data_IF_963823394742
#
_entry.id   IF_963823394742
#
_cell.length_a   1.000
_cell.length_b   1.000
_cell.length_c   1.000
_cell.angle_alpha   90.00
_cell.angle_beta   90.00
_cell.angle_gamma   90.00
#
_symmetry.space_group_name_H-M   'P 1'
#
loop_
_entity.id
_entity.type
_entity.pdbx_description
1 polymer ?
#
# COMPACT_ATOMS: atom_id res chain seq x y z
N UNK A 1 -12.77 -15.90 -17.90
CA UNK A 1 -12.49 -14.60 -18.53
C UNK A 1 -11.41 -14.13 -18.22
N UNK A 2 -10.08 -13.93 -18.57
CA UNK A 2 -8.92 -13.03 -18.11
C UNK A 2 -9.60 -11.80 -18.02
N UNK A 3 -9.45 -10.74 -16.93
CA UNK A 3 -10.16 -9.91 -16.54
C UNK A 3 -8.81 -8.85 -16.74
N UNK A 4 -8.21 -8.13 -17.07
CA UNK A 4 -7.28 -7.17 -16.97
C UNK A 4 -8.16 -5.88 -16.61
N UNK A 5 -7.95 -5.33 -15.44
CA UNK A 5 -7.33 -4.07 -15.03
C UNK A 5 -6.50 -3.17 -15.20
N UNK A 6 -6.78 -2.03 -16.25
CA UNK A 6 -5.11 -1.00 -16.23
C UNK A 6 -5.85 -0.10 -14.93
N UNK A 7 -4.64 -0.01 -13.51
CA UNK A 7 -5.00 0.87 -12.58
C UNK A 7 -4.54 2.12 -13.70
N UNK A 8 -4.89 2.80 -14.47
CA UNK A 8 -5.03 3.99 -14.74
C UNK A 8 -5.44 5.26 -13.55
N UNK A 9 -4.58 5.71 -12.43
CA UNK A 9 -4.99 7.00 -11.78
C UNK A 9 -5.34 8.09 -12.94
N UNK A 10 -6.47 8.41 -12.83
CA UNK A 10 -6.63 9.72 -14.09
C UNK A 10 -5.84 10.76 -14.02
N UNK A 11 -5.67 11.24 -15.19
CA UNK A 11 -4.69 12.60 -15.48
C UNK A 11 -4.89 13.45 -14.75
N UNK A 12 -3.93 14.18 -14.50
CA UNK A 12 -3.99 15.64 -13.42
C UNK A 12 -5.06 16.16 -12.95
N UNK A 13 -5.58 16.69 -13.95
CA UNK A 13 -7.31 17.22 -13.36
C UNK A 13 -8.33 16.60 -12.69
N UNK A 14 -8.21 15.21 -12.73
CA UNK A 14 -9.25 14.27 -12.22
C UNK A 14 -8.76 13.86 -10.91
N UNK A 15 -7.43 13.87 -10.84
CA UNK A 15 -6.38 13.51 -9.71
C UNK A 15 -6.71 14.85 -8.36
N UNK A 16 -6.80 16.19 -9.06
CA UNK A 16 -7.51 16.92 -8.33
C UNK A 16 -9.03 16.60 -7.57
N UNK A 17 -9.79 16.77 -9.03
CA UNK A 17 -10.86 16.67 -8.65
C UNK A 17 -11.40 15.09 -7.15
N UNK A 18 -10.58 14.01 -7.04
CA UNK A 18 -10.30 12.90 -6.03
C UNK A 18 -10.12 13.75 -4.71
N UNK A 19 -9.08 14.71 -5.26
CA UNK A 19 -8.77 15.51 -3.90
C UNK A 19 -10.06 16.67 -3.29
N UNK A 20 -10.46 17.00 -4.19
CA UNK A 20 -11.42 18.11 -4.24
C UNK A 20 -13.05 17.56 -3.64
N UNK A 21 -13.15 16.13 -4.30
CA UNK A 21 -14.31 15.44 -3.32
C UNK A 21 -13.80 15.12 -2.24
N UNK A 22 -12.71 14.82 -1.48
CA UNK A 22 -12.50 15.09 0.07
C UNK A 22 -12.66 15.83 0.79
N UNK A 23 -12.82 16.89 -0.05
CA UNK A 23 -13.00 18.40 0.92
C UNK A 23 -14.47 18.35 0.78
N UNK A 24 -15.13 17.61 0.96
CA UNK A 24 -16.64 17.49 0.68
C UNK A 24 -16.88 16.58 2.00
N UNK A 25 -16.04 15.89 2.93
CA UNK A 25 -16.16 15.33 4.00
C UNK A 25 -15.35 15.45 4.90
N UNK A 26 -14.43 17.09 4.45
CA UNK A 26 -13.83 17.86 5.61
C UNK A 26 -14.14 17.56 7.20
N UNK A 27 -15.45 17.62 7.86
CA UNK A 27 -16.10 17.69 9.19
C UNK A 27 -15.86 16.44 9.79
N UNK A 28 -15.73 15.57 8.70
CA UNK A 28 -15.03 13.65 9.57
C UNK A 28 -13.62 13.32 9.58
N UNK A 29 -12.91 14.05 8.55
CA UNK A 29 -11.63 13.83 8.36
C UNK A 29 -10.51 14.55 9.25
N UNK A 30 -10.87 14.64 10.14
CA UNK A 30 -10.36 15.39 11.77
C UNK A 30 -9.24 14.59 11.79
N UNK A 31 -7.84 14.34 12.08
CA UNK A 31 -6.60 13.64 12.83
C UNK A 31 -6.30 14.24 14.35
N UNK A 32 -7.06 14.41 15.14
CA UNK A 32 -6.90 15.28 16.34
C UNK A 32 -5.89 14.14 17.10
N UNK A 33 -6.52 13.07 17.32
CA UNK A 33 -5.46 12.28 18.24
C UNK A 33 -4.39 11.79 17.44
N UNK A 34 -3.67 12.21 16.28
CA UNK A 34 -2.62 12.19 15.84
C UNK A 34 -1.75 13.04 15.83
N UNK A 35 -2.64 14.20 16.04
CA UNK A 35 -1.90 15.76 16.33
C UNK A 35 -1.53 16.29 17.53
N UNK A 36 -2.19 15.25 18.90
CA UNK A 36 -1.56 15.73 19.92
C UNK A 36 0.13 15.40 20.12
N UNK A 37 0.10 16.36 21.31
CA UNK A 37 1.48 16.64 21.46
C UNK A 37 2.20 15.02 22.21
N UNK A 38 1.29 14.37 23.03
CA UNK A 38 2.33 13.43 23.39
C UNK A 38 1.68 11.96 22.12
N UNK A 39 1.36 12.15 21.14
CA UNK A 39 1.63 11.12 19.99
C UNK A 39 2.38 11.23 18.74
N UNK A 40 2.70 12.81 19.08
CA UNK A 40 4.01 12.98 17.96
C UNK A 40 4.86 12.16 17.64
N UNK A 41 5.64 11.71 18.74
CA UNK A 41 6.63 10.66 18.75
C UNK A 41 6.26 9.00 18.03
N UNK A 42 4.78 8.86 18.32
CA UNK A 42 4.21 7.68 17.88
C UNK A 42 4.20 7.57 16.42
N UNK A 43 4.35 9.11 15.54
CA UNK A 43 4.01 8.74 13.58
C UNK A 43 5.37 9.06 13.27
N UNK A 44 5.47 8.11 12.24
CA UNK A 44 6.89 8.12 11.59
C UNK A 44 7.26 9.04 10.51
N UNK A 45 6.01 9.78 9.69
CA UNK A 45 5.95 10.90 9.24
C UNK A 45 4.33 11.93 10.51
N UNK A 46 5.18 12.90 10.17
CA UNK A 46 4.38 14.41 10.89
C UNK A 46 2.57 14.23 10.50
N UNK A 47 3.11 14.50 9.12
CA UNK A 47 2.07 14.67 7.99
C UNK A 47 0.81 13.68 7.64
N UNK A 48 1.39 12.61 8.32
CA UNK A 48 0.34 11.62 7.89
C UNK A 48 -0.27 10.51 8.81
N UNK A 49 -1.28 10.70 9.48
CA UNK A 49 -2.07 10.99 10.80
C UNK A 49 -2.62 9.78 10.21
N UNK A 50 -3.88 8.83 11.33
CA UNK A 50 -5.15 8.73 10.82
C UNK A 50 -6.57 9.67 10.99
N UNK A 51 -7.29 9.74 10.61
CA UNK A 51 -8.42 10.18 10.83
C UNK A 51 -9.15 9.42 12.53
N UNK A 52 -10.01 10.46 13.14
CA UNK A 52 -10.09 10.17 14.22
C UNK A 52 -11.56 8.89 14.49
N UNK A 53 -12.41 9.31 13.23
CA UNK A 53 -13.11 8.25 12.70
C UNK A 53 -13.42 6.86 12.71
N UNK A 54 -12.14 6.55 12.11
CA UNK A 54 -11.75 5.17 11.62
C UNK A 54 -10.13 4.84 11.97
N UNK A 55 -9.64 5.50 13.05
CA UNK A 55 -8.44 5.27 13.57
C UNK A 55 -8.76 3.72 14.48
N UNK A 56 -7.84 2.98 14.37
CA UNK A 56 -7.95 2.37 15.70
C UNK A 56 -7.57 2.27 17.07
N UNK A 57 -8.36 2.20 17.90
CA UNK A 57 -7.86 2.34 19.16
C UNK A 57 -7.84 1.25 20.27
N UNK A 58 -6.15 1.34 20.83
CA UNK A 58 -5.60 -0.09 21.66
C UNK A 58 -6.68 0.65 22.88
N UNK A 59 -7.05 -0.45 23.90
CA UNK A 59 -6.86 -0.44 24.90
C UNK A 59 -6.46 0.30 25.74
N UNK A 60 -7.12 1.38 26.52
CA UNK A 60 -5.98 2.19 27.95
C UNK A 60 -5.27 1.67 28.83
N UNK A 61 -4.59 1.85 29.15
CA UNK A 61 -2.83 1.63 30.38
C UNK A 61 -2.74 2.36 31.15
N UNK A 62 -2.49 2.05 31.92
CA UNK A 62 -1.68 2.66 33.05
C UNK A 62 -2.83 4.03 33.35
N UNK A 63 -4.08 3.49 33.21
CA UNK A 63 -5.00 5.48 32.94
C UNK A 63 -4.28 6.51 32.51
N UNK A 64 -3.53 6.59 31.17
CA UNK A 64 -2.82 7.34 30.25
C UNK A 64 -3.52 7.27 29.25
N UNK A 65 -5.12 8.29 29.02
CA UNK A 65 -5.71 8.57 28.01
C UNK A 65 -5.20 8.15 26.20
N UNK A 66 -3.69 8.66 26.74
CA UNK A 66 -2.89 8.89 25.47
C UNK A 66 -2.22 7.37 25.19
N UNK A 67 -2.48 6.63 25.89
CA UNK A 67 -2.14 5.18 25.51
C UNK A 67 -2.79 4.28 24.52
N UNK A 68 -4.42 5.03 23.95
CA UNK A 68 -5.29 4.18 23.43
C UNK A 68 -4.46 4.59 21.72
N UNK A 69 -3.42 5.32 21.50
CA UNK A 69 -3.72 5.64 19.94
C UNK A 69 -2.22 4.96 19.83
N UNK A 70 -2.62 4.62 18.09
CA UNK A 70 -1.43 4.33 17.17
C UNK A 70 -1.66 4.72 15.94
N UNK A 71 -0.34 5.00 14.83
CA UNK A 71 -0.90 5.42 13.77
C UNK A 71 -1.35 4.46 12.55
N UNK A 72 -2.52 3.89 12.78
CA UNK A 72 -3.33 3.13 11.88
C UNK A 72 -5.26 3.42 11.75
N UNK A 73 -5.59 2.88 10.34
CA UNK A 73 -6.94 2.91 10.48
C UNK A 73 -7.88 2.35 10.03
N UNK A 74 -8.70 1.93 10.08
CA UNK A 74 -9.31 0.50 9.13
C UNK A 74 -9.78 0.58 7.98
N UNK A 75 -9.90 -0.10 6.71
CA UNK A 75 -10.26 0.04 5.63
C UNK A 75 -10.58 -1.00 4.86
N UNK A 76 -10.99 -0.75 3.55
CA UNK A 76 -12.02 -1.65 2.77
C UNK A 76 -13.12 -1.61 2.65
N UNK A 77 -13.58 -2.27 1.46
CA UNK A 77 -14.78 -2.99 0.89
C UNK A 77 -15.63 -3.09 1.71
N UNK A 78 -15.59 -3.34 3.26
CA UNK A 78 -16.23 -4.02 4.35
C UNK A 78 -15.83 -2.86 4.97
N UNK A 79 -16.53 -2.75 6.59
CA UNK A 79 -15.79 -1.10 7.46
C UNK A 79 -14.52 -2.13 8.22
N UNK A 80 -14.27 -3.48 7.76
CA UNK A 80 -13.41 -4.31 9.59
C UNK A 80 -12.26 -4.97 8.10
N UNK A 81 -12.22 -4.97 6.97
CA UNK A 81 -11.06 -5.97 6.45
C UNK A 81 -10.11 -6.15 6.21
N UNK A 82 -9.47 -4.76 6.51
CA UNK A 82 -7.85 -4.36 6.46
C UNK A 82 -7.81 -3.12 7.27
N UNK A 83 -6.26 -3.46 7.95
CA UNK A 83 -6.26 -2.16 8.87
C UNK A 83 -4.79 -1.97 7.81
N UNK A 84 -5.26 -0.56 7.76
CA UNK A 84 -3.48 0.31 7.25
C UNK A 84 -2.84 1.02 8.14
N UNK A 85 -1.94 0.33 8.51
CA UNK A 85 -0.64 1.12 9.23
C UNK A 85 0.31 1.56 8.83
N UNK A 86 1.54 2.65 9.56
CA UNK A 86 2.34 2.78 9.02
C UNK A 86 3.46 2.00 9.82
N UNK A 87 4.68 1.65 8.98
CA UNK A 87 5.74 0.40 9.59
C UNK A 87 6.29 1.13 11.13
N UNK A 88 6.51 -0.02 11.99
CA UNK A 88 6.13 0.33 13.39
C UNK A 88 7.58 0.65 13.76
N UNK A 89 7.72 1.74 14.41
CA UNK A 89 8.56 2.70 14.96
C UNK A 89 9.55 2.07 15.95
N UNK A 90 10.29 2.16 16.74
CA UNK A 90 11.09 0.83 18.10
C UNK A 90 9.93 1.30 19.00
N UNK A 91 9.57 2.59 19.52
CA UNK A 91 9.02 3.10 20.53
C UNK A 91 7.59 2.41 20.36
N UNK A 92 7.01 2.04 18.75
CA UNK A 92 5.66 1.67 19.06
C UNK A 92 5.88 0.03 18.49
N UNK A 93 6.81 -0.74 18.42
CA UNK A 93 6.54 -2.17 18.47
C UNK A 93 5.43 -2.82 19.29
N UNK A 94 5.74 -2.20 20.39
CA UNK A 94 5.15 -3.10 21.59
C UNK A 94 3.13 -2.52 21.21
N UNK A 95 2.88 -1.28 20.95
CA UNK A 95 1.81 -0.69 20.28
C UNK A 95 0.95 -1.54 19.22
N UNK A 96 2.24 -1.93 18.53
CA UNK A 96 1.27 -2.61 17.12
C UNK A 96 1.38 -3.83 16.95
N UNK A 97 1.77 -4.79 18.10
CA UNK A 97 1.55 -5.86 18.62
C UNK A 97 0.36 -5.81 19.43
N UNK A 98 -0.12 -5.50 20.39
CA UNK A 98 -1.12 -5.27 21.19
C UNK A 98 -2.24 -5.13 20.34
N UNK A 99 -2.06 -3.66 18.88
CA UNK A 99 -3.23 -4.27 17.50
C UNK A 99 -3.46 -5.49 17.15
N UNK A 100 -2.51 -5.87 16.63
CA UNK A 100 -2.59 -7.41 16.50
C UNK A 100 -3.28 -8.32 16.92
N UNK A 101 -3.00 -8.37 18.23
CA UNK A 101 -3.81 -9.24 19.53
C UNK A 101 -5.34 -8.25 19.69
N UNK A 102 -5.75 -7.25 20.20
CA UNK A 102 -6.57 -6.70 20.45
C UNK A 102 -7.58 -7.25 19.13
N UNK A 103 -7.19 -6.46 18.01
CA UNK A 103 -7.79 -6.83 16.70
C UNK A 103 -7.93 -8.16 15.97
N UNK A 104 -7.30 -9.31 17.06
CA UNK A 104 -7.78 -10.62 16.14
C UNK A 104 -6.64 -11.07 14.82
N UNK A 105 -6.23 -10.27 14.77
CA UNK A 105 -5.23 -10.45 13.27
C UNK A 105 -4.68 -11.74 13.00
N UNK A 106 -5.13 -11.93 11.89
CA UNK A 106 -4.15 -13.66 11.50
C UNK A 106 -3.39 -13.12 10.53
N UNK A 107 -3.58 -12.18 9.80
CA UNK A 107 -2.43 -12.19 8.21
C UNK A 107 -2.15 -10.94 8.61
N UNK A 108 -0.56 -10.43 8.61
CA UNK A 108 0.15 -9.15 8.14
C UNK A 108 0.72 -9.17 6.87
N UNK A 109 0.46 -8.18 6.05
CA UNK A 109 1.43 -7.57 4.74
C UNK A 109 1.91 -6.79 4.83
N UNK A 110 3.51 -6.78 4.69
CA UNK A 110 4.54 -6.05 4.75
C UNK A 110 5.16 -5.81 3.52
N UNK A 111 4.48 -4.43 2.85
CA UNK A 111 5.11 -4.63 1.35
C UNK A 111 5.87 -3.44 1.22
N UNK A 112 7.03 -3.43 1.94
CA UNK A 112 8.48 -2.30 1.84
C UNK A 112 9.79 -2.86 2.75
N UNK A 113 11.10 -3.07 2.09
CA UNK A 113 11.69 -2.90 2.71
C UNK A 113 12.59 -2.55 4.14
N UNK A 114 12.78 -3.44 4.70
CA UNK A 114 13.43 -2.41 6.25
C UNK A 114 13.65 -1.22 5.68
N UNK A 115 14.67 -1.42 5.27
CA UNK A 115 15.63 -0.23 4.37
C UNK A 115 15.50 0.09 2.67
N UNK A 116 15.81 1.30 2.59
CA UNK A 116 16.08 1.58 1.21
C UNK A 116 17.01 2.70 1.08
N UNK A 117 18.07 2.37 0.20
CA UNK A 117 19.12 3.25 0.25
C UNK A 117 19.67 3.95 1.62
N UNK A 118 19.41 5.01 2.40
CA UNK A 118 19.99 5.07 3.72
C UNK A 118 18.94 5.48 4.90
N UNK A 119 17.57 5.24 3.74
CA UNK A 119 16.23 5.56 4.89
C UNK A 119 15.80 4.60 5.46
N UNK A 120 15.26 4.46 6.70
CA UNK A 120 14.82 3.34 7.36
C UNK A 120 13.12 3.63 6.93
N UNK A 121 13.28 2.33 6.33
CA UNK A 121 11.48 2.42 6.02
C UNK A 121 10.56 2.31 7.18
N UNK A 122 11.31 0.68 7.48
CA UNK A 122 10.06 0.23 8.24
C UNK A 122 11.22 -0.91 9.87
N UNK A 123 11.13 -0.28 10.86
CA UNK A 123 11.75 -1.29 11.84
C UNK A 123 11.51 -2.34 11.67
N UNK A 124 12.36 -3.26 12.11
CA UNK A 124 11.89 -4.71 12.11
C UNK A 124 11.50 -5.33 13.77
N UNK A 125 9.91 -6.15 13.56
CA UNK A 125 9.16 -5.76 14.31
C UNK A 125 9.19 -7.66 14.77
N UNK A 126 9.27 -8.50 14.23
CA UNK A 126 9.23 -9.53 14.32
C UNK A 126 10.59 -10.36 14.63
N UNK A 127 11.40 -9.92 15.71
CA UNK A 127 12.54 -10.92 16.34
C UNK A 127 12.96 -10.22 17.75
N UNK A 128 12.16 -11.10 18.76
CA UNK A 128 12.91 -10.78 19.87
C UNK A 128 12.84 -12.23 20.68
N UNK A 129 14.80 -12.10 20.44
CA UNK A 129 15.18 -13.64 20.78
C UNK A 129 14.93 -14.41 22.60
N UNK A 130 14.23 -13.51 22.92
CA UNK A 130 13.05 -13.87 24.00
C UNK A 130 12.01 -13.11 24.49
N UNK A 131 11.36 -12.63 24.01
CA UNK A 131 9.70 -12.02 23.35
C UNK A 131 8.76 -12.87 23.37
N UNK A 132 7.34 -12.04 23.34
CA UNK A 132 5.54 -12.67 23.09
C UNK A 132 6.04 -13.12 21.55
N UNK A 133 6.80 -13.20 20.79
CA UNK A 133 6.72 -13.20 19.35
C UNK A 133 7.66 -14.16 19.10
N UNK A 134 7.70 -15.34 18.22
CA UNK A 134 9.06 -16.03 17.97
C UNK A 134 8.29 -16.24 16.15
N UNK A 135 9.92 -16.49 15.75
CA UNK A 135 9.74 -16.58 14.26
C UNK A 135 10.02 -17.86 13.56
N UNK A 136 8.87 -18.26 13.12
CA UNK A 136 9.78 -19.46 12.19
C UNK A 136 10.89 -19.23 11.51
N UNK A 137 11.07 -20.64 10.95
CA UNK A 137 12.01 -20.42 9.41
C UNK A 137 11.53 -19.69 8.30
N UNK A 138 11.93 -19.10 7.67
CA UNK A 138 11.07 -18.25 6.38
C UNK A 138 11.20 -19.06 5.76
N UNK A 139 10.29 -19.36 4.80
CA UNK A 139 10.04 -20.14 3.95
C UNK A 139 10.13 -18.42 2.58
N UNK A 140 11.18 -19.52 1.55
CA UNK A 140 10.93 -18.09 0.57
C UNK A 140 10.20 -18.45 -0.31
N UNK A 141 9.21 -17.91 -1.33
CA UNK A 141 8.57 -18.07 -2.80
C UNK A 141 9.52 -17.86 -3.58
N UNK A 142 8.83 -18.28 -4.85
CA UNK A 142 9.50 -17.87 -6.30
C UNK A 142 9.10 -16.50 -6.62
N UNK A 143 7.96 -16.60 -6.01
CA UNK A 143 7.21 -14.52 -6.05
C UNK A 143 7.84 -13.47 -5.70
N UNK A 144 9.10 -13.49 -4.99
CA UNK A 144 9.55 -12.85 -4.10
C UNK A 144 8.85 -12.11 -3.28
N UNK A 145 8.86 -12.61 -2.40
CA UNK A 145 7.85 -12.93 -0.75
C UNK A 145 8.56 -13.70 -0.16
N UNK A 146 8.64 -13.60 1.07
CA UNK A 146 9.14 -14.54 2.64
C UNK A 146 7.90 -14.24 2.84
N UNK A 147 7.66 -15.69 3.46
CA UNK A 147 6.23 -15.94 3.97
C UNK A 147 6.75 -16.59 5.43
N UNK A 148 6.06 -15.82 6.48
CA UNK A 148 6.65 -16.38 7.86
C UNK A 148 5.49 -16.68 8.84
N UNK A 149 5.60 -17.60 9.59
CA UNK A 149 4.67 -17.67 10.89
C UNK A 149 5.32 -17.32 12.40
N UNK A 150 4.66 -16.45 13.03
CA UNK A 150 4.81 -15.57 13.63
C UNK A 150 4.36 -15.96 15.24
N UNK A 151 4.49 -16.77 16.01
CA UNK A 151 3.37 -17.44 17.05
C UNK A 151 3.70 -15.95 18.29
N UNK A 152 2.23 -15.80 18.45
CA UNK A 152 2.42 -14.55 19.35
C UNK A 152 1.62 -14.81 20.69
N UNK A 153 2.79 -15.10 21.65
CA UNK A 153 2.06 -16.07 22.98
C UNK A 153 1.35 -14.84 24.21
N UNK A 154 0.55 -15.07 24.55
CA UNK A 154 -0.61 -14.00 25.56
C UNK A 154 -1.59 -15.31 26.61
N UNK A 155 -0.56 -16.00 27.66
CA UNK A 155 -1.36 -17.02 28.36
C UNK A 155 -2.93 -16.67 28.87
N UNK A 156 -3.70 -17.59 28.58
CA UNK A 156 -3.45 -18.69 28.29
C UNK A 156 -3.84 -19.18 26.48
N UNK A 157 -3.65 -18.12 25.74
CA UNK A 157 -4.42 -18.53 24.58
C UNK A 157 -2.78 -17.82 23.25
N UNK A 158 -2.66 -18.81 22.51
CA UNK A 158 -1.89 -18.81 21.77
C UNK A 158 -1.83 -18.19 20.59
N UNK A 159 -1.59 -17.67 19.19
CA UNK A 159 -1.86 -17.39 18.06
C UNK A 159 -0.74 -17.56 16.97
N UNK A 160 -0.72 -17.93 16.12
CA UNK A 160 0.13 -17.84 14.98
C UNK A 160 -0.91 -16.87 13.73
N UNK A 161 0.52 -15.79 14.02
CA UNK A 161 0.28 -14.91 12.70
C UNK A 161 0.67 -15.15 11.35
N UNK A 162 0.06 -15.14 10.29
CA UNK A 162 0.84 -15.35 8.61
C UNK A 162 1.73 -14.24 8.12
N UNK A 163 2.81 -14.15 8.20
CA UNK A 163 3.53 -12.76 8.38
C UNK A 163 3.92 -12.80 6.61
N UNK A 164 3.58 -12.24 5.54
CA UNK A 164 4.04 -11.81 4.50
C UNK A 164 4.87 -10.49 4.04
N UNK A 165 5.92 -10.81 3.65
CA UNK A 165 7.25 -9.93 3.61
C UNK A 165 7.75 -9.24 1.93
N UNK A 166 7.27 -8.51 1.01
CA UNK A 166 7.27 -7.98 0.03
C UNK A 166 8.21 -6.80 0.13
N UNK A 167 10.13 -7.13 0.17
CA UNK A 167 10.96 -6.25 0.34
C UNK A 167 11.09 -5.81 -0.77
N UNK A 168 10.42 -5.98 -2.15
CA UNK A 168 11.09 -5.78 -3.79
C UNK A 168 10.13 -4.58 -4.39
N UNK A 169 9.60 -3.60 -3.11
CA UNK A 169 9.07 -2.88 -3.68
C UNK A 169 9.39 -1.58 -3.89
N UNK A 170 9.71 -0.76 -4.67
CA UNK A 170 10.93 0.47 -4.57
C UNK A 170 9.87 1.26 -4.03
N UNK A 171 10.84 2.31 -3.45
CA UNK A 171 10.18 3.92 -3.00
C UNK A 171 9.22 4.65 -4.14
N UNK A 172 10.04 4.69 -5.17
CA UNK A 172 9.86 5.67 -6.22
C UNK A 172 9.72 4.78 -7.34
N UNK A 173 8.36 4.80 -7.69
CA UNK A 173 7.96 3.54 -8.47
C UNK A 173 6.94 2.24 -8.10
N UNK A 174 6.92 1.37 -9.17
CA UNK A 174 6.25 0.13 -9.15
C UNK A 174 6.64 -0.80 -9.16
N UNK A 175 6.47 -2.26 -8.26
CA UNK A 175 7.02 -3.56 -8.23
C UNK A 175 6.59 -4.00 -9.82
N UNK A 176 7.29 -4.99 -9.98
CA UNK A 176 7.46 -6.30 -11.22
C UNK A 176 5.59 -6.09 -11.31
N UNK A 177 4.44 -5.82 -11.93
CA UNK A 177 3.50 -6.34 -11.91
C UNK A 177 3.01 -7.91 -11.86
N UNK A 178 4.14 -8.61 -12.28
CA UNK A 178 3.30 -10.15 -12.58
C UNK A 178 3.54 -10.83 -11.45
N UNK A 179 4.96 -10.15 -10.44
CA UNK A 179 5.54 -10.50 -9.33
C UNK A 179 4.32 -10.03 -7.94
N UNK A 180 4.10 -8.94 -8.10
CA UNK A 180 2.70 -7.91 -7.63
C UNK A 180 1.52 -8.88 -7.74
N UNK A 181 1.06 -8.91 -8.70
CA UNK A 181 -0.57 -9.96 -8.90
C UNK A 181 -0.06 -11.28 -8.80
N UNK A 182 1.07 -11.67 -8.66
CA UNK A 182 0.94 -13.38 -8.48
C UNK A 182 1.04 -13.18 -6.49
N UNK A 183 1.62 -12.08 -6.16
CA UNK A 183 1.66 -12.03 -4.74
C UNK A 183 -0.11 -11.64 -3.96
N UNK A 184 -0.49 -10.74 -4.71
CA UNK A 184 -1.38 -10.34 -3.92
C UNK A 184 -2.54 -11.09 -4.12
N UNK A 185 -2.73 -11.94 -5.59
CA UNK A 185 -3.87 -13.50 -5.52
C UNK A 185 -3.39 -13.69 -4.74
N UNK A 186 -2.15 -15.02 -3.97
CA UNK A 186 -1.18 -15.52 -3.10
C UNK A 186 -2.41 -15.43 -1.60
N UNK A 187 -2.45 -13.89 -1.42
CA UNK A 187 -2.65 -13.46 0.06
C UNK A 187 -4.34 -13.19 -0.10
N UNK A 188 -4.81 -13.09 -1.26
CA UNK A 188 -6.40 -12.66 -1.67
C UNK A 188 -7.08 -14.46 -1.12
N UNK A 189 -6.17 -15.70 -2.08
CA UNK A 189 -6.82 -17.01 -2.07
C UNK A 189 -6.44 -17.40 -0.21
N UNK A 190 -5.58 -17.10 0.38
CA UNK A 190 -5.49 -17.09 2.20
C UNK A 190 -6.28 -16.60 2.76
N UNK A 191 -6.97 -15.06 2.81
CA UNK A 191 -7.59 -14.61 3.32
C UNK A 191 -9.55 -15.35 3.10
N UNK A 192 -9.81 -15.47 1.79
CA UNK A 192 -10.93 -16.27 1.44
C UNK A 192 -10.41 -17.92 2.28
N UNK A 193 -9.90 -18.16 2.13
CA UNK A 193 -9.93 -19.31 2.91
C UNK A 193 -10.27 -19.40 4.70
N UNK A 194 -9.39 -18.27 4.94
CA UNK A 194 -9.53 -17.81 6.79
C UNK A 194 -10.76 -17.69 6.89
N UNK A 195 -11.00 -18.41 7.96
CA UNK A 195 -12.04 -17.78 9.13
C UNK A 195 -11.85 -16.25 9.29
N UNK A 196 -12.72 -15.50 8.57
CA UNK A 196 -13.21 -14.02 9.43
C UNK A 196 -12.87 -13.46 10.51
N UNK A 197 -11.83 -13.75 11.39
CA UNK A 197 -12.12 -13.58 13.17
C UNK A 197 -11.70 -12.02 13.31
N UNK A 198 -10.89 -11.47 11.82
CA UNK A 198 -10.22 -10.18 12.25
C UNK A 198 -10.12 -9.36 10.84
N UNK A 199 -9.54 -8.42 11.03
CA UNK A 199 -8.62 -7.57 9.75
C UNK A 199 -7.54 -8.36 9.90
N UNK A 200 -7.13 -8.32 8.28
CA UNK A 200 -5.57 -8.52 8.07
C UNK A 200 -5.18 -7.08 8.10
N UNK A 201 -3.92 -7.15 8.68
CA UNK A 201 -2.70 -5.80 8.72
C UNK A 201 -2.25 -5.51 7.29
N UNK A 202 -2.04 -4.69 7.17
CA UNK A 202 -1.56 -4.17 5.71
C UNK A 202 -0.51 -2.79 5.89
N UNK A 203 0.56 -2.55 5.93
CA UNK A 203 1.64 -1.81 6.33
C UNK A 203 2.95 -1.56 5.06
N UNK A 204 3.45 -0.23 4.96
CA UNK A 204 4.53 0.01 4.27
C UNK A 204 5.77 1.06 4.93
N UNK A 205 6.25 1.99 4.58
CA UNK A 205 6.63 2.79 5.05
C UNK A 205 5.58 3.78 6.40
N UNK A 206 4.61 4.58 5.48
CA UNK A 206 3.58 5.77 5.68
C UNK A 206 2.28 4.89 5.67
N UNK A 207 2.03 3.52 5.39
CA UNK A 207 0.91 3.11 5.67
C UNK A 207 -0.31 4.18 4.46
N UNK A 208 0.23 4.55 3.47
CA UNK A 208 -0.41 4.97 2.67
C UNK A 208 -0.47 4.45 1.28
N UNK A 209 1.21 4.80 0.25
CA UNK A 209 1.23 4.33 -1.12
C UNK A 209 1.21 3.46 -0.99
N UNK A 210 1.82 2.55 -1.17
CA UNK A 210 2.05 1.12 -1.40
C UNK A 210 0.93 -0.19 -0.98
N UNK A 211 1.01 0.36 0.65
CA UNK A 211 -0.12 -0.30 1.21
C UNK A 211 -1.87 -0.01 0.79
N UNK A 212 -2.05 1.26 0.64
CA UNK A 212 -3.13 1.68 -0.13
C UNK A 212 -3.19 0.85 -1.41
N UNK A 213 -1.96 0.75 -2.23
CA UNK A 213 -2.42 0.53 -3.60
C UNK A 213 -2.21 -1.36 -3.67
N UNK A 214 -1.69 -2.15 -2.53
CA UNK A 214 -2.03 -3.67 -2.36
C UNK A 214 -3.62 -3.45 -1.83
N UNK A 215 -3.87 -2.86 -0.99
CA UNK A 215 -5.29 -3.33 -0.88
C UNK A 215 -6.31 -2.81 -1.53
N UNK A 216 -6.03 -1.79 -2.84
CA UNK A 216 -6.98 -1.97 -3.80
C UNK A 216 -6.76 -3.16 -4.95
N UNK A 217 -5.67 -3.55 -4.83
CA UNK A 217 -5.68 -4.64 -5.54
C UNK A 217 -6.67 -5.80 -5.58
N UNK A 218 -6.03 -6.35 -4.38
CA UNK A 218 -6.65 -7.33 -3.54
C UNK A 218 -8.43 -7.07 -2.85
N UNK A 219 -8.80 -6.03 -3.23
CA UNK A 219 -10.12 -5.83 -3.15
C UNK A 219 -10.84 -6.17 -4.59
N UNK A 220 -9.70 -5.32 -5.27
CA UNK A 220 -10.79 -5.09 -7.37
C UNK A 220 -10.83 -6.61 -7.16
N UNK A 221 -9.64 -7.63 -6.88
CA UNK A 221 -9.60 -8.83 -7.26
C UNK A 221 -10.82 -10.06 -6.71
N UNK A 222 -11.08 -9.15 -5.41
CA UNK A 222 -12.42 -10.03 -4.62
C UNK A 222 -13.76 -9.65 -5.21
N UNK A 223 -14.02 -8.01 -5.52
CA UNK A 223 -15.00 -8.44 -6.45
C UNK A 223 -15.00 -8.95 -7.46
N UNK A 224 -14.12 -8.63 -8.57
CA UNK A 224 -13.54 -9.65 -9.70
C UNK A 224 -14.56 -10.97 -9.75
N UNK A 225 -14.06 -11.89 -8.64
CA UNK A 225 -14.16 -13.28 -8.64
C UNK A 225 -15.51 -13.12 -8.26
N UNK A 226 -16.62 -12.51 -7.39
CA UNK A 226 -17.61 -12.63 -7.18
C UNK A 226 -18.67 -12.16 -8.33
N UNK A 227 -17.70 -11.82 -9.87
CA UNK A 227 -18.46 -11.23 -10.68
C UNK A 227 -19.32 -9.82 -10.95
N UNK A 228 -18.79 -8.92 -9.97
CA UNK A 228 -18.89 -7.57 -9.74
C UNK A 228 -17.60 -6.81 -10.47
N UNK A 229 -18.31 -5.92 -11.43
CA UNK A 229 -17.60 -5.29 -12.04
C UNK A 229 -16.72 -4.19 -11.22
N UNK A 230 -14.98 -4.32 -11.21
CA UNK A 230 -14.72 -3.10 -9.74
C UNK A 230 -14.34 -2.14 -10.48
N UNK A 231 -14.81 -1.02 -10.14
CA UNK A 231 -14.57 0.28 -10.54
C UNK A 231 -13.43 0.59 -8.98
N UNK A 232 -12.07 0.71 -9.67
CA UNK A 232 -11.05 1.31 -9.11
C UNK A 232 -10.80 3.04 -8.47
N UNK A 233 -11.82 3.74 -9.80
CA UNK A 233 -12.00 5.23 -8.68
C UNK A 233 -12.75 5.26 -7.69
N UNK A 234 -14.05 4.39 -7.22
CA UNK A 234 -14.63 3.85 -6.51
C UNK A 234 -13.89 3.45 -4.92
N UNK A 235 -13.07 2.92 -5.48
CA UNK A 235 -12.46 2.18 -4.07
C UNK A 235 -11.39 3.07 -3.63
N UNK A 236 -10.45 3.99 -4.43
CA UNK A 236 -9.84 4.69 -4.17
C UNK A 236 -10.46 5.92 -3.64
N UNK A 237 -11.49 6.09 -3.82
CA UNK A 237 -12.37 7.44 -3.35
C UNK A 237 -12.42 7.17 -1.43
N UNK A 238 -13.02 5.57 -1.58
CA UNK A 238 -13.49 4.67 -0.40
C UNK A 238 -12.35 5.01 0.63
N UNK A 239 -10.95 4.06 0.16
CA UNK A 239 -9.89 4.43 0.88
C UNK A 239 -9.32 5.36 1.50
N UNK A 240 -9.51 6.38 0.57
CA UNK A 240 -9.38 8.26 0.73
C UNK A 240 -10.12 8.85 2.38
N UNK A 241 -11.56 7.79 2.37
CA UNK A 241 -12.65 8.08 2.95
C UNK A 241 -11.98 7.84 4.83
N UNK A 242 -11.02 7.14 4.73
CA UNK A 242 -10.44 5.61 6.06
C UNK A 242 -9.30 5.98 6.09
N UNK A 243 -8.21 6.82 5.16
CA UNK A 243 -6.90 7.04 5.29
C UNK A 243 -6.44 8.00 4.51
N UNK A 244 -5.87 8.93 5.32
CA UNK A 244 -5.79 10.27 4.12
C UNK A 244 -4.56 9.47 2.85
N UNK A 245 -4.49 10.78 1.75
CA UNK A 245 -3.69 10.45 0.68
C UNK A 245 -3.28 8.25 0.26
N UNK A 246 -4.57 7.75 0.82
CA UNK A 246 -4.48 6.38 0.49
C UNK A 246 -4.09 6.16 -1.17
N UNK A 247 -3.19 5.90 -1.74
CA UNK A 247 -2.62 6.04 -3.02
C UNK A 247 -2.27 6.89 -3.82
N UNK A 248 -0.55 7.31 -3.10
CA UNK A 248 0.21 8.59 -3.42
C UNK A 248 0.69 8.87 -4.77
N UNK A 249 1.28 8.09 -5.51
CA UNK A 249 2.43 8.44 -6.31
C UNK A 249 1.42 8.07 -8.31
N UNK A 250 1.93 9.12 -9.22
CA UNK A 250 1.09 9.53 -10.27
C UNK A 250 2.42 8.70 -11.13
N UNK A 251 3.43 8.07 -10.63
CA UNK A 251 4.50 7.54 -11.29
C UNK A 251 4.61 6.45 -11.03
N UNK A 252 4.30 5.11 -11.98
CA UNK A 252 4.22 4.36 -11.86
C UNK A 252 3.07 3.31 -11.93
N UNK A 253 2.10 3.78 -11.21
CA UNK A 253 1.12 3.00 -10.76
C UNK A 253 -0.35 3.00 -11.90
N UNK A 254 -0.27 3.85 -12.54
CA UNK A 254 -0.90 3.97 -13.87
C UNK A 254 -0.82 3.40 -14.71
N UNK A 255 -0.09 1.54 -14.76
CA UNK A 255 -0.16 0.93 -15.57
C UNK A 255 0.38 -0.48 -14.74
N UNK A 256 -0.50 -0.97 -13.40
CA UNK A 256 -0.08 -2.80 -12.87
C UNK A 256 -1.57 -3.02 -13.83
N UNK A 257 -1.47 -3.29 -14.67
CA UNK A 257 -2.20 -4.91 -15.24
C UNK A 257 -2.46 -5.74 -14.42
N UNK A 258 -3.46 -5.48 -13.61
CA UNK A 258 -3.62 -7.02 -12.58
C UNK A 258 -4.49 -7.52 -14.56
N UNK A 259 -3.94 -9.21 -14.40
CA UNK A 259 -4.59 -9.95 -14.96
C UNK A 259 -4.96 -10.93 -13.93
N UNK A 260 -6.48 -11.29 -13.64
CA UNK A 260 -6.78 -12.28 -12.80
C UNK A 260 -7.48 -13.56 -13.71
N UNK A 261 -6.85 -14.21 -14.49
CA UNK A 261 -7.42 -15.25 -15.33
C UNK A 261 -8.34 -16.61 -14.35
N UNK A 262 -9.64 -16.13 -13.85
CA UNK A 262 -10.26 -16.96 -13.21
C UNK A 262 -10.86 -18.70 -13.33
N UNK A 263 -9.80 -19.28 -14.40
CA UNK A 263 -10.26 -20.55 -14.87
C UNK A 263 -9.18 -21.58 -14.93
N UNK A 264 -7.95 -21.46 -14.73
CA UNK A 264 -6.67 -22.12 -15.01
C UNK A 264 -5.05 -21.43 -14.36
N UNK A 265 -4.76 -22.16 -13.58
CA UNK A 265 -3.48 -21.43 -12.97
C UNK A 265 -2.20 -20.96 -13.58
N UNK A 266 -2.59 -20.43 -15.25
CA UNK A 266 -1.38 -19.87 -15.83
C UNK A 266 -1.80 -18.52 -15.50
N UNK A 267 -0.27 -17.83 -15.68
CA UNK A 267 0.01 -16.73 -14.91
C UNK A 267 0.78 -16.29 -16.62
N UNK A 268 0.11 -16.13 -17.68
CA UNK A 268 0.68 -15.77 -18.70
C UNK A 268 0.22 -13.77 -18.59
N UNK A 269 0.94 -12.96 -18.87
CA UNK A 269 0.97 -11.31 -19.30
C UNK A 269 1.54 -11.43 -20.38
N UNK A 270 0.19 -10.94 -21.46
CA UNK A 270 1.14 -10.73 -22.70
C UNK A 270 1.15 -9.32 -22.31
N UNK A 271 2.34 -8.99 -22.57
CA UNK A 271 3.58 -7.51 -22.54
C UNK A 271 3.31 -7.11 -24.16
N UNK A 272 2.14 -5.95 -24.81
CA UNK A 272 2.00 -5.46 -25.31
C UNK A 272 2.79 -4.21 -25.26
N UNK A 273 4.19 -4.40 -25.99
CA UNK A 273 5.27 -3.30 -26.45
C UNK A 273 4.04 -2.55 -27.03
N UNK A 274 3.39 -1.66 -27.02
CA UNK A 274 3.00 -0.42 -27.37
C UNK A 274 4.52 -0.03 -28.11
N UNK A 275 4.17 -0.23 -29.57
CA UNK A 275 5.29 0.65 -30.56
C UNK A 275 4.48 2.28 -30.80
N UNK A 276 5.32 2.82 -30.67
CA UNK A 276 5.23 4.40 -30.80
C UNK A 276 4.51 4.95 -32.07
N UNK A 277 3.41 5.17 -32.47
CA UNK A 277 2.67 5.94 -33.65
C UNK A 277 3.83 6.66 -34.44
N UNK A 278 4.49 6.01 -35.23
CA UNK A 278 5.29 7.33 -36.06
C UNK A 278 4.52 6.54 -37.34
N UNK A 279 3.31 7.36 -37.59
CA UNK A 279 2.84 7.56 -38.51
C UNK A 279 3.91 8.31 -40.12
N UNK A 280 3.87 7.65 -40.93
CA UNK A 280 4.98 7.70 -41.72
C UNK A 280 4.13 8.49 -43.28
N UNK A 281 4.76 9.46 -43.82
CA UNK A 281 4.73 10.03 -45.21
C UNK A 281 6.03 11.17 -45.25
N UNK A 282 6.81 11.39 -45.99
CA UNK A 282 7.63 10.22 -47.22
C UNK A 282 8.60 11.59 -47.40
N UNK A 283 9.52 10.37 -48.10
CA UNK A 283 11.05 10.75 -48.77
C UNK A 283 11.13 12.51 -49.47
N UNK A 284 11.81 13.05 -49.67
CA UNK A 284 12.77 13.51 -50.70
C UNK A 284 13.01 14.68 -50.21
N UNK A 285 14.13 15.33 -50.31
CA UNK A 285 14.76 16.00 -51.29
C UNK A 285 15.56 17.59 -50.61
N UNK A 286 17.00 18.00 -49.98
CA UNK A 286 17.49 19.37 -50.56
C UNK A 286 16.86 20.41 -50.69
N UNK A 287 17.20 21.66 -49.69
CA UNK A 287 17.94 22.96 -50.21
C UNK A 287 18.09 24.23 -49.29
N UNK A 288 19.00 24.81 -48.64
CA UNK A 288 19.32 25.80 -48.01
C UNK A 288 18.80 26.80 -48.25
N UNK A 289 19.23 28.21 -48.19
CA UNK A 289 19.86 29.08 -46.89
C UNK A 289 19.34 30.14 -46.66
N UNK A 290 19.65 31.10 -45.15
CA UNK A 290 19.29 32.22 -45.23
C UNK A 290 18.00 33.45 -45.17
N UNK A 291 17.86 34.26 -43.83
CA UNK A 291 18.58 34.65 -43.10
C UNK A 291 17.57 35.55 -42.05
N UNK A 292 18.33 35.75 -41.04
CA UNK A 292 18.05 37.17 -40.23
C UNK A 292 18.87 36.93 -39.35
N UNK A 293 19.99 37.61 -39.70
CA UNK A 293 21.10 38.43 -38.42
C UNK A 293 20.29 39.32 -37.25
N UNK A 294 20.70 39.58 -36.12
CA UNK A 294 22.26 39.59 -35.90
C UNK A 294 21.60 40.08 -34.15
N UNK A 295 23.28 40.16 -32.93
CA UNK A 295 24.18 39.84 -32.91
C UNK A 295 25.29 40.20 -31.65
N UNK A 296 26.05 39.48 -31.65
CA UNK A 296 27.63 40.23 -30.54
C UNK A 296 27.05 40.26 -29.02
N UNK A 297 27.34 39.68 -28.25
CA UNK A 297 28.74 40.26 -27.76
C UNK A 297 29.62 39.35 -26.77
N UNK A 298 31.04 38.66 -27.34
CA UNK A 298 32.25 38.39 -26.15
C UNK A 298 32.36 37.17 -25.52
N UNK A 299 32.97 36.24 -26.00
CA UNK A 299 34.53 35.64 -26.00
C UNK A 299 34.49 35.85 -24.27
N UNK A 300 35.18 34.33 -23.88
CA UNK A 300 36.57 34.45 -22.88
C UNK A 300 37.15 34.66 -21.26
N UNK A 301 36.16 34.33 -20.44
CA UNK A 301 37.40 33.48 -19.50
C UNK A 301 37.07 31.53 -18.98
#
# INVERSE_FOLDING_TARGET
KTVFFFLSLPHGNEYNLLITHTADLAPYNIPLAGALVANKQKNRYPYILPYDHCRVRLSVQNQNPNSDYINASFGGGSERDFICTQGPLPNTVADFWRMVWEQNVRVIVMVTALRQKSTIMCDKYWSVEEGTVRETCPSFSLLNFVLTYLYLRDFPNDRIITHYYYPSWPDQGVPNPVSLCAFAEHVRQHLEALPRLGPAVVHCSAGVGRSGTFVTVVWLMQLSVRGIPPDIKAAVKDLRLHRMWTVQTLVGQHRLVICSNAKNNDLSCPLETLKGTNGSNSDAAEQNPQEMWGGLHDSLC
#
